data_IF_853416882410
#
_entry.id   IF_853416882410
#
_cell.length_a   1.000
_cell.length_b   1.000
_cell.length_c   1.000
_cell.angle_alpha   90.00
_cell.angle_beta   90.00
_cell.angle_gamma   90.00
#
_symmetry.space_group_name_H-M   'P 1'
#
loop_
_entity.id
_entity.type
_entity.pdbx_description
1 polymer ?
#
# COMPACT_ATOMS: atom_id res chain seq x y z
N UNK A 1 -14.11 18.36 7.04
CA UNK A 1 -14.99 18.57 5.12
C UNK A 1 -15.00 17.07 4.79
N UNK A 2 -16.28 17.01 4.11
CA UNK A 2 -16.67 15.39 4.04
C UNK A 2 -16.13 14.77 2.36
N UNK A 3 -15.51 13.67 2.61
CA UNK A 3 -14.46 13.12 1.68
C UNK A 3 -15.79 11.99 1.18
N UNK A 4 -15.26 11.89 -0.54
CA UNK A 4 -15.69 10.93 -1.09
C UNK A 4 -14.91 10.12 -2.12
N UNK A 5 -15.03 8.85 -2.35
CA UNK A 5 -14.29 8.04 -3.26
C UNK A 5 -14.67 8.88 -4.77
N UNK A 6 -16.13 9.29 -4.91
CA UNK A 6 -16.55 9.83 -5.99
C UNK A 6 -15.65 11.52 -6.31
N UNK A 7 -14.84 11.52 -5.10
CA UNK A 7 -14.32 13.08 -5.41
C UNK A 7 -13.80 12.90 -6.64
N UNK A 8 -12.87 12.03 -7.61
CA UNK A 8 -12.34 11.71 -8.71
C UNK A 8 -12.79 12.17 -9.43
N UNK A 9 -14.06 12.62 -10.01
CA UNK A 9 -15.01 13.17 -10.64
C UNK A 9 -14.67 14.21 -11.06
N UNK A 10 -14.24 15.57 -10.40
CA UNK A 10 -14.42 16.60 -10.13
C UNK A 10 -13.03 17.29 -9.72
N UNK A 11 -12.89 18.33 -10.25
CA UNK A 11 -11.59 18.85 -9.37
C UNK A 11 -11.57 19.53 -8.08
N UNK A 12 -13.01 20.00 -7.84
CA UNK A 12 -13.27 20.60 -6.32
C UNK A 12 -12.84 19.15 -5.36
N UNK A 13 -13.37 18.32 -6.07
CA UNK A 13 -13.27 17.13 -5.00
C UNK A 13 -11.50 16.73 -4.98
N UNK A 14 -10.96 16.29 -5.78
CA UNK A 14 -9.21 16.28 -5.65
C UNK A 14 -8.94 17.37 -4.81
N UNK A 15 -9.21 18.53 -4.37
CA UNK A 15 -8.36 19.20 -3.42
C UNK A 15 -9.16 19.25 -2.26
N UNK A 16 -10.03 18.56 -1.91
CA UNK A 16 -10.31 18.30 -0.44
C UNK A 16 -9.32 17.06 -0.42
N UNK A 17 -9.11 16.36 -1.53
CA UNK A 17 -8.43 15.06 -0.77
C UNK A 17 -6.80 15.47 -0.45
N UNK A 18 -6.62 16.49 -1.79
CA UNK A 18 -5.01 17.11 -1.67
C UNK A 18 -4.76 18.31 -0.32
N UNK A 19 -6.11 18.78 0.09
CA UNK A 19 -5.95 19.34 1.90
C UNK A 19 -5.77 18.03 3.17
N UNK A 20 -6.58 17.11 3.04
CA UNK A 20 -6.82 15.89 3.77
C UNK A 20 -5.43 15.32 3.92
N UNK A 21 -4.78 15.10 2.94
CA UNK A 21 -2.78 14.00 2.91
C UNK A 21 -2.22 15.37 3.16
N UNK A 22 -2.50 16.69 3.23
CA UNK A 22 -1.25 17.96 3.28
C UNK A 22 -0.34 17.46 2.11
N UNK A 23 -0.34 18.00 0.99
CA UNK A 23 0.04 17.71 -0.44
C UNK A 23 0.14 18.57 -1.29
N UNK A 24 0.95 19.24 -2.16
CA UNK A 24 1.07 19.75 -2.68
C UNK A 24 0.10 20.28 -3.84
N UNK A 25 -0.64 20.60 -4.14
CA UNK A 25 -1.63 20.61 -5.60
C UNK A 25 -1.22 20.69 -7.03
N UNK A 26 0.77 19.86 -6.62
CA UNK A 26 1.10 19.90 -8.29
C UNK A 26 0.49 18.46 -9.16
N UNK A 27 0.85 19.12 -10.47
CA UNK A 27 0.10 17.80 -11.49
C UNK A 27 0.11 16.77 -11.07
N UNK A 28 1.26 15.70 -10.96
CA UNK A 28 1.35 14.64 -10.47
C UNK A 28 0.71 13.91 -9.53
N UNK A 29 0.76 14.65 -7.87
CA UNK A 29 -0.07 13.95 -7.09
C UNK A 29 -1.78 13.83 -7.11
N UNK A 30 -1.98 15.01 -7.97
CA UNK A 30 -2.95 15.45 -8.05
C UNK A 30 -4.20 14.06 -9.38
N UNK A 31 -3.11 13.85 -10.17
CA UNK A 31 -3.31 12.52 -11.10
C UNK A 31 -3.25 11.09 -10.53
N UNK A 32 -2.44 11.44 -9.71
CA UNK A 32 -1.87 9.69 -8.77
C UNK A 32 -3.26 9.81 -7.76
N UNK A 33 -3.68 10.72 -7.27
CA UNK A 33 -5.06 11.10 -6.37
C UNK A 33 -6.30 10.33 -7.12
N UNK A 34 -6.05 11.16 -8.06
CA UNK A 34 -7.57 10.39 -8.99
C UNK A 34 -7.48 9.27 -9.61
N UNK A 35 -6.57 8.86 -9.58
CA UNK A 35 -6.37 7.78 -10.89
C UNK A 35 -6.38 6.51 -9.48
N UNK A 36 -5.90 6.74 -7.72
CA UNK A 36 -6.42 5.83 -7.20
C UNK A 36 -7.67 6.15 -6.45
N UNK A 37 -8.42 7.07 -6.10
CA UNK A 37 -9.80 6.99 -6.21
C UNK A 37 -10.57 6.53 -7.09
N UNK A 38 -10.45 6.64 -8.39
CA UNK A 38 -11.11 6.30 -9.12
C UNK A 38 -10.88 4.88 -9.08
N UNK A 39 -9.75 3.48 -9.03
CA UNK A 39 -9.62 2.65 -9.04
C UNK A 39 -10.55 1.97 -7.16
N UNK A 40 -10.53 2.55 -6.22
CA UNK A 40 -10.83 2.32 -5.15
C UNK A 40 -12.36 2.72 -5.21
N UNK A 41 -13.46 3.66 -5.84
CA UNK A 41 -14.48 3.56 -6.45
C UNK A 41 -14.98 2.65 -6.70
N UNK A 42 -14.42 1.64 -7.87
CA UNK A 42 -14.63 0.69 -8.47
C UNK A 42 -14.64 -0.56 -8.08
N UNK A 43 -13.23 -0.69 -7.69
CA UNK A 43 -12.72 -2.13 -7.27
C UNK A 43 -12.80 -2.08 -5.97
N UNK A 44 -12.73 -1.54 -4.84
CA UNK A 44 -13.10 -1.13 -3.35
C UNK A 44 -14.10 -0.67 -2.92
N UNK A 45 -15.50 -0.44 -3.41
CA UNK A 45 -16.25 0.47 -2.53
C UNK A 45 -17.00 0.37 -1.40
N UNK A 46 -16.53 -1.12 -0.80
CA UNK A 46 -16.75 -0.86 0.58
C UNK A 46 -15.04 -0.44 1.34
N UNK A 47 -14.52 0.29 0.64
CA UNK A 47 -13.51 0.87 1.39
C UNK A 47 -13.80 2.03 2.24
N UNK A 48 -13.41 2.23 3.56
CA UNK A 48 -13.91 3.27 4.14
C UNK A 48 -13.09 3.85 3.89
N UNK A 49 -13.30 5.31 3.96
CA UNK A 49 -12.64 6.82 3.68
C UNK A 49 -10.92 7.20 4.66
N UNK A 50 -11.51 6.61 6.05
CA UNK A 50 -10.01 6.25 6.56
C UNK A 50 -9.47 5.16 5.96
N UNK A 51 -9.30 4.12 5.29
CA UNK A 51 -8.45 3.60 4.94
C UNK A 51 -8.19 3.81 3.17
N UNK A 52 -8.81 5.06 2.62
CA UNK A 52 -8.43 5.22 1.63
C UNK A 52 -7.38 6.26 1.82
N UNK A 53 -7.54 7.32 2.71
CA UNK A 53 -6.97 8.04 3.51
C UNK A 53 -5.74 7.64 3.58
N UNK A 54 -5.38 6.67 4.29
CA UNK A 54 -4.46 5.56 5.16
C UNK A 54 -3.46 5.32 3.55
N UNK A 55 -3.85 4.81 3.09
CA UNK A 55 -3.45 3.65 1.00
C UNK A 55 -2.81 5.08 1.13
N UNK A 56 -3.44 6.05 0.40
CA UNK A 56 -3.25 7.51 -0.20
C UNK A 56 -1.85 8.08 0.43
N UNK A 57 -1.92 7.88 1.75
CA UNK A 57 -0.77 8.40 2.47
C UNK A 57 0.66 7.68 2.43
N UNK A 58 0.27 6.08 2.25
CA UNK A 58 1.10 5.15 2.07
C UNK A 58 2.03 5.16 0.60
N UNK A 59 1.54 5.96 -0.52
CA UNK A 59 2.05 6.05 -1.60
C UNK A 59 2.78 7.56 -1.70
N UNK A 60 4.52 6.55 -2.49
CA UNK A 60 4.50 8.49 -2.89
C UNK A 60 3.92 8.49 -4.34
N UNK A 61 3.24 10.13 -3.35
CA UNK A 61 2.52 10.80 -4.67
C UNK A 61 3.53 11.66 -5.32
N UNK A 62 4.10 11.83 -5.29
CA UNK A 62 5.71 12.23 -6.24
C UNK A 62 5.49 11.40 -7.28
N UNK A 63 5.41 10.38 -7.49
CA UNK A 63 5.55 9.47 -8.55
C UNK A 63 4.14 9.20 -8.82
N UNK A 64 4.41 8.13 -10.60
CA UNK A 64 3.12 7.88 -10.49
C UNK A 64 2.47 6.83 -10.50
N UNK A 65 1.09 6.94 -10.27
CA UNK A 65 0.26 5.83 -9.81
C UNK A 65 -0.69 5.71 -10.95
N UNK A 66 -0.89 4.28 -11.29
CA UNK A 66 -1.60 3.68 -12.75
C UNK A 66 -2.26 2.56 -12.31
N UNK A 67 -3.18 2.33 -13.11
CA UNK A 67 -4.30 1.58 -13.46
C UNK A 67 -4.04 0.80 -13.89
N UNK A 68 -3.12 -0.79 -13.80
CA UNK A 68 -2.89 -2.38 -14.87
C UNK A 68 -3.62 -3.29 -14.73
N UNK A 69 -3.35 -4.17 -15.65
CA UNK A 69 -4.01 -4.89 -15.53
C UNK A 69 -3.04 -6.16 -15.57
N UNK A 70 -2.74 -7.28 -14.55
CA UNK A 70 -2.01 -8.43 -14.50
C UNK A 70 -2.70 -9.16 -15.36
N UNK A 71 -1.81 -10.03 -16.22
CA UNK A 71 -2.20 -11.31 -16.90
C UNK A 71 -1.86 -12.38 -16.08
N UNK A 72 -2.45 -13.39 -16.44
CA UNK A 72 -2.22 -15.06 -16.23
C UNK A 72 -0.72 -15.44 -16.72
N UNK A 73 -0.22 -15.70 -15.39
CA UNK A 73 1.40 -16.16 -15.46
C UNK A 73 2.24 -15.14 -15.35
N UNK A 74 1.89 -13.98 -14.97
CA UNK A 74 2.68 -13.11 -14.36
C UNK A 74 3.06 -12.91 -13.04
N UNK A 75 3.70 -12.88 -12.04
CA UNK A 75 4.49 -13.27 -10.93
C UNK A 75 4.21 -11.82 -10.00
N UNK A 76 3.98 -11.71 -9.20
CA UNK A 76 3.96 -11.12 -7.68
C UNK A 76 4.28 -11.37 -6.31
N UNK A 77 4.91 -10.80 -5.46
CA UNK A 77 5.07 -10.93 -3.93
C UNK A 77 4.41 -10.28 -3.09
N UNK A 78 4.34 -11.29 -1.99
CA UNK A 78 3.29 -10.59 -1.03
C UNK A 78 4.60 -11.10 0.30
N UNK A 79 5.08 -9.79 0.92
CA UNK A 79 5.68 -9.88 2.32
C UNK A 79 4.81 -10.09 3.59
N UNK A 80 4.77 -11.17 4.00
CA UNK A 80 3.93 -11.67 5.10
C UNK A 80 4.39 -12.41 5.93
N UNK A 81 3.69 -12.33 7.40
CA UNK A 81 4.45 -13.11 8.55
C UNK A 81 4.23 -14.54 8.54
N UNK A 82 4.45 -15.56 9.10
CA UNK A 82 4.39 -16.50 8.99
C UNK A 82 3.06 -17.75 9.55
N UNK A 83 1.68 -16.20 10.14
CA UNK A 83 0.76 -16.44 10.60
C UNK A 83 -0.33 -16.14 10.21
N UNK A 84 -0.28 -15.18 9.06
CA UNK A 84 -1.39 -14.22 8.21
C UNK A 84 -1.99 -14.91 7.06
N UNK A 85 -2.65 -14.74 6.37
CA UNK A 85 -3.13 -15.11 5.00
C UNK A 85 -2.44 -15.05 4.28
N UNK A 86 -1.77 -15.40 3.53
CA UNK A 86 -1.00 -15.08 1.79
C UNK A 86 -2.10 -14.30 1.45
N UNK A 87 -3.37 -14.29 1.35
CA UNK A 87 -3.84 -13.54 0.67
C UNK A 87 -4.30 -11.83 1.27
N UNK A 88 -3.90 -11.39 0.81
CA UNK A 88 -3.89 -9.62 1.91
C UNK A 88 -4.37 -8.69 0.40
N UNK A 89 -4.08 -7.51 0.71
CA UNK A 89 -4.17 -6.50 -0.07
C UNK A 89 -3.21 -6.09 -1.14
N UNK A 90 -1.95 -5.60 -0.74
CA UNK A 90 -0.69 -5.08 -0.90
C UNK A 90 0.04 -6.14 -1.10
N UNK A 91 0.41 -6.19 -2.51
CA UNK A 91 1.88 -7.09 -3.21
C UNK A 91 2.52 -6.16 -3.63
N UNK A 92 3.73 -6.67 -4.21
CA UNK A 92 5.01 -6.79 -5.25
C UNK A 92 5.26 -6.83 -6.49
N UNK A 93 6.09 -6.44 -7.47
CA UNK A 93 6.48 -7.20 -8.66
C UNK A 93 7.55 -8.06 -8.49
N UNK A 94 7.93 -9.55 -8.54
CA UNK A 94 9.19 -10.05 -8.64
C UNK A 94 9.92 -9.11 -8.54
N UNK A 95 10.61 -9.47 -7.77
CA UNK A 95 12.40 -8.98 -7.82
C UNK A 95 12.13 -7.60 -6.55
N UNK A 96 10.93 -7.25 -6.04
CA UNK A 96 10.96 -6.03 -4.94
C UNK A 96 11.79 -6.46 -3.27
N UNK A 97 12.82 -5.33 -3.44
CA UNK A 97 13.01 -5.88 -2.05
C UNK A 97 12.04 -5.10 -0.65
N UNK A 98 11.88 -5.87 0.20
CA UNK A 98 11.02 -5.93 1.49
C UNK A 98 11.50 -4.40 2.51
N UNK A 99 12.82 -4.17 2.19
CA UNK A 99 13.19 -3.14 2.80
C UNK A 99 12.78 -1.92 2.10
N UNK A 100 12.68 -1.75 0.78
CA UNK A 100 11.80 -0.69 0.50
C UNK A 100 10.44 -0.74 0.28
N UNK A 101 9.82 -1.48 1.29
CA UNK A 101 8.73 -1.96 0.51
C UNK A 101 7.34 -0.40 1.66
N UNK A 102 8.19 0.53 2.37
CA UNK A 102 7.13 0.85 3.15
C UNK A 102 6.79 0.35 4.46
N UNK A 103 7.13 -1.14 5.31
CA UNK A 103 6.62 -1.80 6.44
C UNK A 103 7.63 -2.11 7.15
N UNK A 104 7.21 -2.78 8.06
CA UNK A 104 8.48 -3.14 8.94
C UNK A 104 8.74 -4.79 8.62
N UNK A 105 10.05 -5.23 8.69
CA UNK A 105 9.90 -6.18 7.42
C UNK A 105 10.61 -7.08 8.95
N UNK A 106 10.21 -7.43 10.33
CA UNK A 106 10.28 -7.99 10.91
C UNK A 106 9.16 -9.41 11.18
N UNK A 107 10.03 -10.49 11.24
CA UNK A 107 9.27 -12.26 10.85
C UNK A 107 8.32 -11.78 9.12
N UNK A 108 8.71 -11.01 8.74
CA UNK A 108 7.87 -11.06 7.14
C UNK A 108 9.24 -11.96 6.43
N UNK A 109 8.27 -13.09 5.45
CA UNK A 109 8.85 -13.33 4.84
C UNK A 109 8.31 -12.72 2.80
N UNK A 110 8.99 -13.40 1.73
CA UNK A 110 8.50 -12.96 0.66
C UNK A 110 7.63 -14.57 0.68
N UNK A 111 6.13 -14.39 0.20
CA UNK A 111 5.03 -15.24 -0.49
C UNK A 111 5.49 -15.02 -1.65
N UNK A 112 5.49 -16.16 -2.83
CA UNK A 112 5.28 -15.84 -3.83
C UNK A 112 4.08 -16.19 -5.07
N UNK A 113 3.57 -15.66 -5.63
CA UNK A 113 2.51 -15.74 -6.38
C UNK A 113 2.67 -16.02 -7.92
N UNK A 114 1.99 -16.65 -8.46
CA UNK A 114 1.35 -16.71 -10.12
C UNK A 114 -0.34 -15.99 -10.30
N UNK A 115 -0.29 -14.89 -11.05
CA UNK A 115 -1.92 -14.33 -11.38
C UNK A 115 -2.35 -15.55 -12.46
N UNK A 116 -3.54 -15.85 -11.68
CA UNK A 116 -4.62 -17.17 -12.68
C UNK A 116 -5.14 -16.79 -13.63
N UNK A 117 -5.63 -15.49 -13.51
CA UNK A 117 -6.90 -14.71 -14.24
C UNK A 117 -6.30 -12.90 -14.53
N UNK A 118 -6.59 -12.59 -15.49
CA UNK A 118 -6.70 -11.25 -15.78
C UNK A 118 -7.17 -10.89 -14.73
N UNK A 119 -6.09 -9.36 -13.89
CA UNK A 119 -6.93 -8.52 -12.51
C UNK A 119 -6.29 -7.22 -12.59
N UNK A 120 -7.44 -6.08 -12.32
CA UNK A 120 -7.18 -4.97 -12.66
C UNK A 120 -6.11 -4.64 -10.90
N UNK A 121 -4.99 -3.84 -10.86
CA UNK A 121 -4.60 -4.02 -9.78
C UNK A 121 -3.81 -2.09 -10.19
N UNK A 122 -3.73 -1.83 -8.69
CA UNK A 122 -3.45 0.11 -8.88
C UNK A 122 -2.14 -0.58 -8.56
N UNK A 123 -1.13 0.03 -9.34
CA UNK A 123 0.51 0.27 -9.19
C UNK A 123 0.84 1.42 -8.55
N UNK A 124 1.88 1.52 -7.64
CA UNK A 124 1.81 3.02 -7.15
C UNK A 124 3.78 2.65 -6.70
N UNK A 125 4.50 4.11 -6.20
CA UNK A 125 5.42 3.67 -5.30
C UNK A 125 5.01 3.84 -3.84
N UNK A 126 6.02 2.94 -2.65
CA UNK A 126 5.94 3.43 -1.42
C UNK A 126 6.18 4.61 -1.00
N UNK A 127 5.80 5.25 -0.07
CA UNK A 127 6.40 6.26 0.32
C UNK A 127 7.22 6.12 1.63
N UNK A 128 8.14 6.24 2.14
CA UNK A 128 8.76 6.06 4.06
C UNK A 128 7.78 6.57 4.61
N UNK A 129 7.57 5.19 5.69
CA UNK A 129 6.45 5.67 6.53
C UNK A 129 6.78 5.54 7.92
N UNK A 130 6.05 6.05 9.13
CA UNK A 130 6.48 5.19 10.42
C UNK A 130 4.62 4.15 10.53
N UNK A 131 5.95 2.79 11.02
CA UNK A 131 5.09 1.87 10.71
C UNK A 131 4.38 1.80 12.25
N UNK A 132 2.90 2.20 12.32
CA UNK A 132 2.84 2.22 13.87
C UNK A 132 1.94 1.22 14.30
N UNK A 133 2.08 -0.35 13.73
CA UNK A 133 1.21 -1.15 13.92
C UNK A 133 2.06 -2.44 14.25
N UNK A 134 3.12 -2.57 13.75
CA UNK A 134 4.26 -3.61 13.70
C UNK A 134 4.81 -3.63 14.96
N UNK A 135 4.87 -4.44 16.10
CA UNK A 135 5.83 -4.53 17.38
C UNK A 135 7.29 -4.84 16.23
N UNK A 136 8.49 -3.58 17.58
CA UNK A 136 9.98 -4.12 17.52
C UNK A 136 9.94 -5.28 17.79
N UNK A 137 11.35 -5.92 17.00
CA UNK A 137 11.73 -7.26 17.75
C UNK A 137 13.24 -6.43 18.14
N UNK A 138 13.10 -7.74 19.63
CA UNK A 138 15.11 -7.24 20.37
C UNK A 138 15.89 -7.11 19.13
N UNK A 139 16.67 -6.15 18.99
CA UNK A 139 18.46 -6.06 18.66
C UNK A 139 18.01 -5.75 16.77
N UNK A 140 16.42 -5.46 16.53
CA UNK A 140 16.59 -4.69 15.27
C UNK A 140 16.83 -3.34 14.74
N UNK A 141 17.83 -3.39 13.62
CA UNK A 141 18.40 -2.21 13.32
C UNK A 141 17.40 -1.31 12.78
N UNK A 142 16.36 -0.82 13.08
CA UNK A 142 15.57 0.30 13.20
C UNK A 142 15.34 1.28 13.82
N UNK A 143 15.38 2.79 12.93
CA UNK A 143 15.31 3.91 13.32
C UNK A 143 13.37 3.66 14.52
N UNK A 144 13.27 4.05 15.61
CA UNK A 144 12.27 4.14 16.38
C UNK A 144 11.59 5.50 16.08
N UNK A 145 10.47 5.38 15.69
CA UNK A 145 9.47 6.48 15.11
C UNK A 145 9.23 7.78 16.59
N UNK A 146 9.39 8.66 16.14
CA UNK A 146 9.11 10.23 17.36
C UNK A 146 8.17 9.61 18.02
N UNK A 147 7.89 9.71 18.91
CA UNK A 147 6.60 8.96 20.00
C UNK A 147 6.12 8.14 20.00
N UNK A 148 7.47 7.22 18.98
CA UNK A 148 6.85 5.41 18.92
C UNK A 148 5.98 4.76 20.65
N UNK A 149 4.94 4.32 20.61
CA UNK A 149 3.95 4.14 21.77
C UNK A 149 4.19 3.01 22.03
N UNK A 150 4.49 2.90 23.96
CA UNK A 150 4.99 1.75 24.78
C UNK A 150 3.49 0.97 24.85
N UNK A 151 3.10 -0.08 24.41
CA UNK A 151 1.83 -0.46 24.81
C UNK A 151 2.35 -2.00 25.10
N UNK A 152 2.25 -2.04 26.54
CA UNK A 152 2.33 -4.16 26.81
C UNK A 152 4.11 -4.37 27.07
N UNK A 153 4.65 -3.11 26.82
CA UNK A 153 6.34 -3.36 27.35
C UNK A 153 6.79 -3.58 25.86
N UNK A 154 6.32 -3.14 24.66
CA UNK A 154 6.46 -3.11 23.50
C UNK A 154 6.64 -1.72 23.36
N UNK A 155 7.60 -1.82 21.91
CA UNK A 155 7.83 -0.12 21.78
C UNK A 155 7.18 -0.30 20.43
N UNK A 156 6.05 0.43 19.65
CA UNK A 156 5.50 0.74 17.96
C UNK A 156 6.02 1.64 18.03
N UNK A 157 5.81 1.86 16.32
CA UNK A 157 6.27 2.95 15.51
C UNK A 157 7.89 2.99 14.69
N UNK A 158 7.98 2.58 13.89
CA UNK A 158 9.38 2.53 13.35
C UNK A 158 9.09 2.79 11.54
N UNK A 159 10.35 3.76 11.86
CA UNK A 159 10.43 4.28 10.54
C UNK A 159 11.21 4.00 9.37
N UNK A 160 10.05 3.48 8.15
CA UNK A 160 10.81 2.47 7.57
C UNK A 160 10.67 3.22 6.19
N UNK A 161 11.98 2.71 4.97
CA UNK A 161 12.28 3.00 4.05
C UNK A 161 11.24 2.54 2.86
N UNK A 162 11.11 3.76 2.20
CA UNK A 162 10.05 3.68 0.97
C UNK A 162 10.60 3.37 -0.18
N UNK A 163 9.76 3.61 -1.34
CA UNK A 163 10.24 3.71 -2.61
C UNK A 163 10.88 2.50 -3.55
N UNK A 164 10.31 1.20 -3.34
CA UNK A 164 9.98 0.33 -3.85
C UNK A 164 8.64 0.11 -4.24
N UNK A 165 8.14 -0.68 -5.45
CA UNK A 165 6.70 -0.82 -6.04
C UNK A 165 6.18 -1.23 -5.12
N UNK A 166 4.79 -0.82 -5.23
CA UNK A 166 3.97 -1.83 -4.80
C UNK A 166 2.26 -1.76 -5.74
N UNK A 167 1.57 -2.94 -5.20
CA UNK A 167 0.24 -3.37 -6.23
C UNK A 167 -0.51 -3.33 -5.17
N UNK A 168 -1.65 -2.44 -5.21
CA UNK A 168 -2.93 -3.10 -4.47
C UNK A 168 -3.65 -4.23 -5.37
N UNK A 169 -4.19 -5.01 -4.66
CA UNK A 169 -4.75 -6.49 -5.37
C UNK A 169 -5.99 -7.08 -4.48
N UNK A 170 -7.32 -6.17 -4.94
CA UNK A 170 -8.55 -6.61 -4.23
C UNK A 170 -9.05 -7.59 -3.98
N UNK A 171 -8.79 -8.42 -5.11
CA UNK A 171 -9.59 -9.71 -5.43
C UNK A 171 -8.26 -10.74 -5.65
N UNK A 172 -7.46 -10.73 -4.27
CA UNK A 172 -5.98 -11.89 -4.87
C UNK A 172 -6.44 -13.45 -4.14
N UNK A 173 -7.06 -13.41 -3.61
CA UNK A 173 -7.69 -14.81 -2.89
C UNK A 173 -8.70 -15.44 -4.35
N UNK A 174 -8.98 -15.06 -5.50
CA UNK A 174 -9.66 -15.34 -6.49
C UNK A 174 -9.04 -15.03 -7.35
N UNK A 175 -7.76 -14.48 -7.65
CA UNK A 175 -7.07 -13.97 -9.09
C UNK A 175 -5.73 -14.50 -8.99
N UNK A 176 -5.18 -14.85 -7.56
CA UNK A 176 -3.89 -15.03 -7.22
C UNK A 176 -3.49 -16.87 -7.28
N UNK A 177 -2.61 -17.41 -7.29
CA UNK A 177 -2.05 -18.86 -6.84
C UNK A 177 -0.79 -18.94 -6.08
N UNK A 178 -0.99 -19.25 -4.80
CA UNK A 178 0.43 -19.25 -4.25
C UNK A 178 1.43 -20.42 -5.08
N UNK A 179 2.89 -19.84 -5.01
CA UNK A 179 3.60 -20.81 -5.88
C UNK A 179 4.13 -21.98 -4.87
N UNK A 180 3.77 -22.87 -4.49
CA UNK A 180 4.94 -23.78 -3.91
C UNK A 180 6.31 -24.27 -4.27
N UNK A 181 6.89 -24.13 -2.78
CA UNK A 181 8.32 -23.65 -3.10
C UNK A 181 9.12 -25.51 -3.06
#
# INVERSE_FOLDING_TARGET
MDLSLSDHLSDKGLDKWIAELGRTNAPVPRAGIRTALAFFSREMPMLSLADAVAFLAAMDLSKEVAEVTLQPGERVIGFRTGSESPFKLFFARRGASMHNSGINTANRGPVHFTVRSPVRVLESSTAGAIDTWTPMTAGQRVSPAPRAKKWFGQEFGVVVSGGGGQLIIPQSYSTLLVEEV
#
